data_IF_104538716018
#
_entry.id   IF_104538716018
#
_cell.length_a   1.000
_cell.length_b   1.000
_cell.length_c   1.000
_cell.angle_alpha   90.00
_cell.angle_beta   90.00
_cell.angle_gamma   90.00
#
_symmetry.space_group_name_H-M   'P 1'
#
loop_
_entity.id
_entity.type
_entity.pdbx_description
1 polymer ?
#
# COMPACT_ATOMS: atom_id res chain seq x y z
N UNK A 1 -61.31 -4.99 -65.69
CA UNK A 1 -61.04 -5.94 -64.55
C UNK A 1 -59.71 -6.20 -64.52
N UNK A 2 -58.63 -6.05 -63.14
CA UNK A 2 -57.46 -6.07 -63.16
C UNK A 2 -57.70 -7.09 -61.64
N UNK A 3 -57.00 -8.41 -61.78
CA UNK A 3 -56.40 -9.07 -60.91
C UNK A 3 -55.73 -8.63 -59.28
N UNK A 4 -55.63 -8.62 -58.75
CA UNK A 4 -55.30 -8.16 -57.43
C UNK A 4 -54.69 -9.39 -56.70
N UNK A 5 -52.99 -9.41 -57.04
CA UNK A 5 -52.32 -10.52 -55.43
C UNK A 5 -52.42 -9.98 -54.57
N UNK A 6 -52.09 -10.65 -53.68
CA UNK A 6 -51.80 -10.15 -52.30
C UNK A 6 -50.58 -10.23 -52.01
N UNK A 7 -49.49 -9.55 -51.24
CA UNK A 7 -48.94 -9.47 -50.92
C UNK A 7 -48.07 -10.27 -49.75
N UNK A 8 -47.04 -11.28 -50.07
CA UNK A 8 -46.81 -12.17 -48.48
C UNK A 8 -45.65 -11.41 -47.84
N UNK A 9 -46.10 -11.42 -46.51
CA UNK A 9 -45.00 -10.71 -46.11
C UNK A 9 -44.03 -11.81 -45.18
N UNK A 10 -42.88 -11.74 -45.08
CA UNK A 10 -41.95 -12.55 -44.79
C UNK A 10 -41.33 -12.07 -43.91
N UNK A 11 -41.38 -12.47 -42.53
CA UNK A 11 -40.78 -12.80 -41.40
C UNK A 11 -39.34 -13.40 -41.20
N UNK A 12 -38.46 -12.61 -41.40
CA UNK A 12 -37.18 -13.06 -41.03
C UNK A 12 -37.05 -13.34 -39.23
N UNK A 13 -37.19 -14.25 -39.28
CA UNK A 13 -37.23 -14.52 -37.79
C UNK A 13 -34.85 -14.63 -37.55
N UNK A 14 -34.82 -13.38 -36.85
CA UNK A 14 -32.90 -13.52 -36.60
C UNK A 14 -32.97 -14.15 -35.61
N UNK A 15 -32.27 -15.59 -35.07
CA UNK A 15 -31.83 -16.58 -33.84
C UNK A 15 -30.77 -15.62 -33.75
N UNK A 16 -30.65 -14.96 -32.53
CA UNK A 16 -29.51 -14.33 -32.11
C UNK A 16 -28.85 -15.92 -30.81
N UNK A 17 -27.77 -16.09 -31.77
CA UNK A 17 -27.14 -16.79 -30.61
C UNK A 17 -26.30 -16.27 -29.62
N UNK A 18 -26.78 -16.16 -28.39
CA UNK A 18 -25.80 -15.86 -27.32
C UNK A 18 -25.18 -16.80 -27.28
N UNK A 19 -23.54 -16.56 -27.90
CA UNK A 19 -22.43 -17.23 -27.15
C UNK A 19 -22.16 -16.92 -26.10
N UNK A 20 -22.96 -17.89 -24.85
CA UNK A 20 -21.94 -17.71 -23.39
C UNK A 20 -20.39 -18.06 -23.78
N UNK A 21 -19.60 -17.26 -23.66
CA UNK A 21 -18.12 -17.51 -23.55
C UNK A 21 -18.23 -18.38 -22.04
N UNK A 22 -18.10 -19.38 -21.74
CA UNK A 22 -17.82 -20.02 -20.50
C UNK A 22 -16.41 -19.84 -20.41
N UNK A 23 -15.83 -18.95 -19.50
CA UNK A 23 -14.41 -19.06 -19.54
C UNK A 23 -13.82 -20.40 -18.78
N UNK A 24 -12.92 -20.98 -19.66
CA UNK A 24 -12.60 -22.20 -19.18
C UNK A 24 -11.64 -21.92 -18.00
N UNK A 25 -11.79 -22.52 -17.17
CA UNK A 25 -11.00 -22.69 -15.91
C UNK A 25 -9.09 -22.81 -16.03
N UNK A 26 -8.65 -21.75 -15.81
CA UNK A 26 -7.64 -21.58 -16.26
C UNK A 26 -6.62 -22.84 -16.49
N UNK A 27 -5.85 -23.31 -17.36
CA UNK A 27 -4.62 -23.90 -17.22
C UNK A 27 -3.72 -23.38 -16.00
N UNK A 28 -3.10 -24.57 -15.26
CA UNK A 28 -2.08 -24.13 -14.15
C UNK A 28 -1.37 -22.82 -13.89
N UNK A 29 -1.40 -22.01 -13.62
CA UNK A 29 -0.46 -20.38 -13.60
C UNK A 29 0.53 -20.70 -12.75
N UNK A 30 1.43 -21.07 -13.70
CA UNK A 30 2.84 -21.58 -12.98
C UNK A 30 3.38 -20.56 -12.13
N UNK A 31 3.97 -20.74 -11.22
CA UNK A 31 4.13 -20.04 -10.28
C UNK A 31 5.14 -19.05 -10.75
N UNK A 32 5.41 -17.77 -10.24
CA UNK A 32 6.38 -16.90 -10.25
C UNK A 32 7.93 -17.72 -9.55
N UNK A 33 8.90 -17.12 -9.80
CA UNK A 33 10.36 -17.67 -9.76
C UNK A 33 10.71 -16.07 -8.98
N UNK A 34 11.41 -16.22 -8.17
CA UNK A 34 11.53 -15.16 -7.41
C UNK A 34 13.16 -15.59 -6.89
N UNK A 35 14.27 -14.60 -7.37
CA UNK A 35 15.62 -13.98 -7.14
C UNK A 35 15.58 -13.78 -5.54
N UNK A 36 15.96 -14.27 -4.28
CA UNK A 36 16.61 -13.39 -3.39
C UNK A 36 17.59 -12.99 -3.11
N UNK A 37 18.31 -11.71 -2.58
CA UNK A 37 18.98 -10.96 -3.23
C UNK A 37 19.03 -10.36 -1.72
N UNK A 38 20.27 -10.45 -0.62
CA UNK A 38 20.56 -9.85 0.37
C UNK A 38 21.34 -8.54 -0.04
N UNK A 39 20.89 -7.33 0.12
CA UNK A 39 21.28 -5.89 0.29
C UNK A 39 22.06 -5.69 1.26
N UNK A 40 21.35 -5.13 2.66
CA UNK A 40 21.86 -5.14 3.97
C UNK A 40 21.62 -5.73 5.46
N UNK A 41 22.25 -5.79 5.85
CA UNK A 41 22.05 -5.97 7.41
C UNK A 41 21.44 -4.90 8.58
N UNK A 42 21.17 -4.25 7.94
CA UNK A 42 20.78 -2.97 9.09
C UNK A 42 19.25 -3.41 9.05
N UNK A 43 18.62 -2.96 10.46
CA UNK A 43 17.75 -3.28 10.54
C UNK A 43 16.41 -2.12 10.67
N UNK A 44 16.37 -1.67 9.54
CA UNK A 44 15.26 -0.83 9.09
C UNK A 44 14.06 -1.19 8.42
N UNK A 45 13.10 -1.02 9.10
CA UNK A 45 11.66 -1.48 8.95
C UNK A 45 10.87 -0.56 7.70
N UNK A 46 11.80 0.40 6.99
CA UNK A 46 10.85 1.45 5.50
C UNK A 46 11.78 1.10 4.65
N UNK A 47 11.27 1.01 3.53
CA UNK A 47 12.24 0.93 2.31
C UNK A 47 11.15 1.64 1.45
N UNK A 48 12.07 2.08 0.02
CA UNK A 48 11.22 2.43 -0.84
C UNK A 48 12.50 2.47 -2.13
N UNK A 49 12.07 2.99 -3.30
CA UNK A 49 12.80 2.93 -4.59
C UNK A 49 11.93 4.19 -5.42
N UNK A 50 13.49 5.11 -5.74
CA UNK A 50 13.70 5.92 -6.79
C UNK A 50 14.97 6.41 -6.99
N UNK A 51 14.65 7.11 -8.39
CA UNK A 51 15.89 7.69 -9.15
C UNK A 51 16.71 8.54 -8.27
N UNK A 52 17.80 8.78 -7.23
CA UNK A 52 18.27 9.33 -6.52
C UNK A 52 18.96 10.58 -6.88
N UNK A 53 20.15 9.87 -7.75
CA UNK A 53 20.95 10.87 -8.59
C UNK A 53 20.85 11.40 -9.61
N UNK A 54 19.52 11.10 -10.39
CA UNK A 54 19.32 11.71 -11.63
C UNK A 54 20.22 10.65 -13.02
N UNK A 55 20.44 9.67 -12.62
CA UNK A 55 21.22 8.84 -13.71
C UNK A 55 20.08 7.91 -15.17
N UNK A 56 18.93 7.57 -14.38
CA UNK A 56 17.89 6.64 -15.04
C UNK A 56 17.51 5.45 -14.61
N UNK A 57 18.51 4.95 -13.56
CA UNK A 57 18.31 3.97 -12.80
C UNK A 57 17.60 4.34 -11.42
N UNK A 58 17.20 2.89 -10.73
CA UNK A 58 15.98 3.22 -9.72
C UNK A 58 17.06 2.67 -8.82
N UNK A 59 17.73 3.43 -7.56
CA UNK A 59 17.84 3.11 -6.07
C UNK A 59 17.01 2.86 -5.30
N UNK A 60 17.79 2.08 -4.08
CA UNK A 60 16.86 2.40 -3.48
C UNK A 60 17.30 3.00 -2.06
N UNK A 61 16.23 3.18 -1.25
CA UNK A 61 16.56 4.19 -0.23
C UNK A 61 15.59 3.81 1.52
N UNK A 62 16.45 2.89 2.19
CA UNK A 62 16.15 2.67 3.72
C UNK A 62 17.23 3.40 4.82
N UNK A 63 16.23 4.00 5.38
CA UNK A 63 16.69 4.34 6.74
C UNK A 63 18.20 5.55 6.96
N UNK A 64 19.33 4.92 7.04
CA UNK A 64 20.06 6.16 7.21
C UNK A 64 21.04 5.71 5.77
N UNK A 65 20.38 5.41 5.11
CA UNK A 65 21.29 4.97 3.63
C UNK A 65 20.33 4.50 2.26
N UNK A 66 21.15 5.14 1.19
CA UNK A 66 20.32 4.63 0.08
C UNK A 66 21.80 3.94 -0.75
N UNK A 67 21.37 3.18 -1.67
CA UNK A 67 22.08 1.94 -2.37
C UNK A 67 21.64 2.12 -3.71
N UNK A 68 23.32 2.28 -4.55
CA UNK A 68 23.13 2.61 -5.60
C UNK A 68 22.81 1.70 -6.79
N UNK A 69 21.42 1.30 -7.97
CA UNK A 69 21.34 0.61 -8.84
C UNK A 69 22.66 0.44 -9.60
N UNK A 70 22.80 -0.25 -10.12
CA UNK A 70 21.56 -1.21 -10.45
C UNK A 70 21.91 -2.54 -9.60
N UNK A 71 23.57 -2.57 -9.39
CA UNK A 71 23.78 -3.61 -8.63
C UNK A 71 23.63 -3.86 -6.78
N UNK A 72 23.26 -2.26 -6.17
CA UNK A 72 22.71 -2.57 -4.92
C UNK A 72 24.04 -2.05 -3.95
N UNK A 73 25.16 -2.13 -5.19
CA UNK A 73 26.62 -3.05 -3.47
C UNK A 73 27.24 -1.25 -3.61
N UNK A 74 27.17 -0.62 -3.88
CA UNK A 74 27.27 0.53 -3.32
C UNK A 74 26.73 1.93 -2.22
N UNK A 75 26.87 2.16 -1.35
CA UNK A 75 26.26 2.25 -0.25
C UNK A 75 26.51 4.05 -0.02
N UNK A 76 25.64 4.76 -0.09
CA UNK A 76 25.80 6.47 0.58
C UNK A 76 24.88 6.62 1.47
N UNK A 77 25.71 7.15 2.87
CA UNK A 77 25.10 7.67 3.83
C UNK A 77 24.06 9.09 3.63
N UNK A 78 23.00 9.23 4.37
CA UNK A 78 22.20 10.08 4.41
C UNK A 78 22.05 11.00 5.05
N UNK A 79 22.06 10.22 6.49
CA UNK A 79 22.16 11.28 7.62
C UNK A 79 21.67 9.84 9.28
N UNK A 80 21.62 10.46 10.30
CA UNK A 80 21.39 9.74 11.32
C UNK A 80 19.97 9.23 11.40
N UNK A 81 19.90 8.09 11.71
CA UNK A 81 18.10 7.62 12.48
C UNK A 81 18.73 7.14 13.88
N UNK A 82 17.97 7.96 15.12
CA UNK A 82 17.64 7.19 16.59
C UNK A 82 17.07 6.14 16.51
N UNK A 83 17.65 5.17 17.28
CA UNK A 83 17.94 3.92 17.76
C UNK A 83 17.31 4.12 19.18
N UNK A 84 16.02 3.01 19.17
CA UNK A 84 15.48 2.38 20.52
C UNK A 84 15.20 1.35 20.82
N UNK A 85 15.97 0.63 21.24
CA UNK A 85 15.91 -1.06 21.78
C UNK A 85 16.30 -1.81 20.33
N UNK A 86 15.65 -2.16 19.97
CA UNK A 86 15.75 -2.64 18.24
C UNK A 86 15.01 -2.16 17.24
N UNK A 87 14.32 -1.05 17.02
CA UNK A 87 13.61 -0.05 16.37
C UNK A 87 14.82 1.25 16.11
N UNK A 88 14.68 1.34 14.62
CA UNK A 88 15.50 2.37 14.12
C UNK A 88 13.74 3.72 14.18
N UNK A 89 13.54 4.55 14.24
CA UNK A 89 12.59 5.65 14.77
C UNK A 89 12.54 6.39 12.86
N UNK A 90 11.88 5.14 12.04
CA UNK A 90 11.93 5.63 10.80
C UNK A 90 11.21 4.21 9.98
N UNK A 91 9.84 5.18 9.74
CA UNK A 91 8.64 3.60 10.14
C UNK A 91 8.01 4.27 8.40
N UNK A 92 8.11 5.20 7.55
CA UNK A 92 7.85 5.25 6.20
C UNK A 92 8.95 5.93 5.38
N UNK A 93 8.72 5.59 3.77
CA UNK A 93 9.37 6.11 2.87
C UNK A 93 9.03 6.55 1.92
N UNK A 94 8.27 7.93 2.11
CA UNK A 94 7.23 9.06 1.43
C UNK A 94 8.07 9.33 0.21
N UNK A 95 7.88 9.29 -0.84
CA UNK A 95 8.75 9.69 -2.35
C UNK A 95 8.35 11.07 -3.29
N UNK A 96 8.51 11.64 -2.43
CA UNK A 96 8.01 12.79 -4.42
C UNK A 96 9.33 14.50 -3.83
N UNK A 97 8.62 14.72 -5.07
CA UNK A 97 9.32 16.12 -4.91
C UNK A 97 8.87 17.26 -4.23
N UNK A 98 9.23 17.71 -3.04
CA UNK A 98 8.79 18.57 -1.81
C UNK A 98 9.16 19.87 -1.77
N UNK A 99 10.05 20.38 -2.69
CA UNK A 99 11.11 22.65 -2.60
C UNK A 99 10.75 22.22 -4.08
N UNK A 100 10.36 21.21 -5.37
CA UNK A 100 10.16 21.57 -6.58
C UNK A 100 11.59 21.52 -7.29
N UNK A 101 12.54 21.07 -6.68
CA UNK A 101 14.03 21.43 -7.64
C UNK A 101 14.09 20.26 -8.58
N UNK A 102 13.11 19.06 -8.63
CA UNK A 102 13.01 18.18 -9.63
C UNK A 102 13.81 16.99 -8.81
N UNK A 103 14.86 17.36 -7.82
CA UNK A 103 15.21 15.69 -7.21
C UNK A 103 13.80 15.21 -5.99
N UNK A 104 13.69 13.52 -6.54
CA UNK A 104 12.64 13.32 -5.11
C UNK A 104 13.56 12.82 -4.00
N UNK A 105 12.36 13.70 -2.96
CA UNK A 105 12.69 13.75 -1.39
C UNK A 105 12.01 12.63 -0.84
N UNK A 106 12.44 12.70 0.65
CA UNK A 106 12.20 11.49 1.49
C UNK A 106 10.93 12.47 2.51
N UNK A 107 10.01 11.80 3.27
CA UNK A 107 9.04 12.10 4.20
C UNK A 107 9.08 10.81 4.78
N UNK A 108 9.54 10.96 6.06
CA UNK A 108 9.11 10.17 7.29
C UNK A 108 8.78 10.37 7.94
N UNK A 109 8.70 9.03 9.09
CA UNK A 109 7.99 9.82 10.68
C UNK A 109 8.54 8.56 11.47
N UNK A 110 8.31 8.30 12.93
CA UNK A 110 8.49 7.53 13.75
C UNK A 110 7.54 7.46 15.20
N UNK A 111 8.32 6.38 16.00
CA UNK A 111 7.03 6.16 17.22
C UNK A 111 7.82 7.36 18.05
N UNK A 112 8.86 6.86 18.00
CA UNK A 112 9.92 7.68 19.31
C UNK A 112 9.55 8.87 19.41
N UNK A 113 10.28 9.75 18.60
CA UNK A 113 10.60 10.95 18.45
C UNK A 113 9.27 11.83 18.26
N UNK A 114 8.17 11.27 17.69
CA UNK A 114 6.78 11.81 17.47
C UNK A 114 6.84 13.08 16.62
N UNK A 115 7.96 13.13 15.33
CA UNK A 115 7.88 13.70 14.43
C UNK A 115 7.97 13.41 13.23
N UNK A 116 6.82 14.78 12.01
CA UNK A 116 7.57 14.17 10.94
C UNK A 116 8.16 15.12 9.93
N UNK A 117 9.05 14.21 9.41
CA UNK A 117 10.32 14.90 8.79
C UNK A 117 10.42 14.64 7.65
N UNK A 118 10.99 16.10 6.82
CA UNK A 118 11.45 15.62 5.47
C UNK A 118 12.89 16.10 5.12
N UNK A 119 13.13 14.69 4.37
CA UNK A 119 14.39 14.30 4.11
C UNK A 119 14.52 15.00 2.60
N UNK A 120 15.53 16.17 2.61
CA UNK A 120 16.10 17.08 1.47
C UNK A 120 16.81 16.09 0.72
N UNK A 121 16.61 15.66 -0.74
CA UNK A 121 17.66 15.50 -1.85
C UNK A 121 18.24 16.54 -2.60
N UNK A 122 19.90 15.79 -2.30
CA UNK A 122 20.59 17.19 -2.68
C UNK A 122 20.77 17.28 -4.37
N UNK A 123 20.46 15.79 -4.70
CA UNK A 123 20.58 15.61 -5.55
C UNK A 123 21.86 14.70 -6.35
N UNK A 124 22.80 14.72 -4.98
CA UNK A 124 24.24 13.84 -5.61
C UNK A 124 24.48 13.35 -3.87
N UNK A 125 25.54 12.74 -4.02
CA UNK A 125 26.31 12.24 -2.98
C UNK A 125 26.43 13.10 -1.62
N UNK A 126 26.12 12.89 -0.12
CA UNK A 126 26.07 13.06 0.82
C UNK A 126 25.08 13.19 1.67
N UNK A 127 25.29 14.19 2.72
CA UNK A 127 24.46 14.16 4.00
C UNK A 127 22.84 14.86 3.77
N UNK A 128 21.92 14.50 3.77
CA UNK A 128 20.52 15.18 3.41
C UNK A 128 20.03 15.75 4.42
N UNK A 129 19.66 16.84 3.90
CA UNK A 129 19.32 17.84 5.17
C UNK A 129 17.80 17.61 5.76
N UNK A 130 17.43 17.61 6.81
CA UNK A 130 16.65 17.23 7.55
C UNK A 130 15.13 18.63 7.67
N UNK A 131 14.21 18.43 7.70
CA UNK A 131 13.34 19.58 7.85
C UNK A 131 12.01 19.22 8.76
N UNK A 132 12.02 19.82 9.71
CA UNK A 132 10.45 19.14 10.66
C UNK A 132 9.52 19.69 9.61
N UNK A 133 7.94 18.75 9.26
CA UNK A 133 7.18 19.03 8.39
C UNK A 133 6.14 19.33 9.73
N UNK A 134 6.11 18.25 10.82
CA UNK A 134 4.78 18.62 12.32
C UNK A 134 5.74 18.02 13.23
N UNK A 135 5.39 17.89 14.58
CA UNK A 135 4.64 17.00 15.30
C UNK A 135 3.65 16.52 15.69
N UNK A 136 3.33 15.66 15.76
CA UNK A 136 2.31 14.71 15.54
C UNK A 136 2.09 13.26 16.17
N UNK A 137 3.11 13.29 17.64
CA UNK A 137 3.28 12.25 18.55
C UNK A 137 3.36 10.95 18.20
N UNK A 138 3.48 10.24 18.47
CA UNK A 138 3.61 8.59 18.21
C UNK A 138 2.95 8.24 16.54
N UNK A 139 4.09 8.00 16.25
CA UNK A 139 3.89 7.79 14.19
C UNK A 139 3.93 5.99 13.90
N UNK A 140 2.97 5.80 13.68
CA UNK A 140 2.95 4.27 13.81
C UNK A 140 3.66 3.24 12.30
N UNK A 141 2.70 4.77 11.29
CA UNK A 141 3.64 4.91 10.22
C UNK A 141 2.95 5.61 9.30
N UNK A 142 2.89 6.19 8.00
CA UNK A 142 2.72 7.37 7.20
C UNK A 142 2.58 7.01 6.04
N UNK A 143 0.92 7.30 5.57
CA UNK A 143 0.62 7.43 4.18
C UNK A 143 0.75 8.35 3.14
N UNK A 144 0.29 8.70 2.11
CA UNK A 144 0.23 9.69 0.93
C UNK A 144 -0.61 8.86 -0.08
N UNK A 145 -1.71 10.36 -0.32
CA UNK A 145 -2.63 9.93 -1.17
C UNK A 145 -3.05 11.16 -2.16
N UNK A 146 -2.90 11.39 -3.07
CA UNK A 146 -3.98 12.44 -4.07
C UNK A 146 -5.47 13.04 -3.31
N UNK A 147 -5.74 13.32 -2.28
CA UNK A 147 -6.69 13.32 -1.70
C UNK A 147 -7.63 14.48 -2.53
N UNK A 148 -7.42 15.32 -3.09
CA UNK A 148 -8.01 16.27 -3.82
C UNK A 148 -8.22 16.29 -4.95
N UNK A 149 -7.31 15.27 -5.55
CA UNK A 149 -6.90 15.29 -7.16
C UNK A 149 -6.23 16.37 -7.61
N UNK A 150 -5.50 16.81 -7.37
CA UNK A 150 -4.52 18.16 -7.50
C UNK A 150 -3.51 17.52 -8.13
N UNK A 151 -3.32 16.41 -8.33
CA UNK A 151 -1.92 15.71 -8.69
C UNK A 151 -0.93 15.81 -7.46
N UNK A 152 -0.94 16.50 -6.36
CA UNK A 152 0.11 16.04 -5.13
C UNK A 152 -0.24 15.47 -3.98
N UNK A 153 0.13 14.79 -3.52
CA UNK A 153 -0.27 13.64 -2.61
C UNK A 153 -0.12 14.54 -1.52
N UNK A 154 -0.86 14.29 -0.10
CA UNK A 154 -1.24 14.77 0.98
C UNK A 154 -0.40 13.64 1.76
N UNK A 155 0.33 13.80 3.09
CA UNK A 155 0.76 13.20 3.97
C UNK A 155 0.22 12.75 4.94
N UNK A 156 -0.36 11.52 4.99
CA UNK A 156 -1.63 11.05 6.59
C UNK A 156 -1.30 9.92 7.49
N UNK A 157 0.04 10.63 8.51
CA UNK A 157 0.19 9.91 9.41
C UNK A 157 -0.66 9.21 10.65
N UNK A 158 -0.51 7.71 10.41
CA UNK A 158 -1.17 6.69 11.58
C UNK A 158 -0.47 7.44 12.98
N UNK A 159 -1.67 8.15 13.79
CA UNK A 159 -0.84 8.23 15.23
C UNK A 159 -1.76 7.84 16.30
N UNK A 160 -2.28 7.03 16.46
CA UNK A 160 -3.11 5.77 17.86
C UNK A 160 -3.32 6.73 18.89
N UNK A 161 -4.43 7.06 18.99
CA UNK A 161 -4.69 7.71 20.10
C UNK A 161 -5.06 9.56 20.54
N UNK A 162 -4.39 9.72 18.78
CA UNK A 162 -3.98 11.28 18.17
C UNK A 162 -5.56 11.67 17.77
N UNK A 163 -5.04 13.41 17.29
CA UNK A 163 -6.35 13.28 16.00
C UNK A 163 -6.06 13.04 14.70
N UNK A 164 -6.28 12.79 14.16
CA UNK A 164 -6.13 12.34 12.57
C UNK A 164 -6.08 13.35 11.47
N UNK A 165 -4.80 13.94 11.24
CA UNK A 165 -4.52 14.98 10.42
C UNK A 165 -4.33 14.96 9.18
N UNK A 166 -4.22 15.71 8.77
CA UNK A 166 -3.79 15.71 6.57
C UNK A 166 -2.66 16.74 6.70
N UNK A 167 -1.77 16.17 6.16
CA UNK A 167 -0.46 17.68 6.05
C UNK A 167 -0.28 17.34 4.40
N UNK A 168 -0.71 19.12 4.05
CA UNK A 168 -0.71 19.18 2.39
C UNK A 168 0.19 20.43 2.07
N UNK A 169 1.07 20.24 1.05
CA UNK A 169 1.88 20.27 0.78
C UNK A 169 1.34 22.12 0.38
N UNK A 170 1.48 23.08 0.57
CA UNK A 170 1.22 24.25 -0.37
C UNK A 170 1.98 24.94 -0.96
N UNK A 171 1.46 25.29 -2.25
CA UNK A 171 1.72 25.61 -3.27
C UNK A 171 2.27 27.22 -3.52
N UNK A 172 3.23 27.28 -4.38
CA UNK A 172 3.37 28.70 -5.03
C UNK A 172 4.26 29.36 -4.12
N UNK A 173 4.66 29.17 -3.05
CA UNK A 173 6.00 30.35 -2.40
C UNK A 173 7.03 30.91 -2.50
N UNK A 174 6.98 32.14 -2.81
CA UNK A 174 7.74 33.10 -3.27
C UNK A 174 8.68 33.12 -1.80
N UNK A 175 10.08 32.72 -1.62
CA UNK A 175 10.77 32.92 -0.54
C UNK A 175 11.44 31.28 -0.16
N UNK A 176 11.35 30.29 -0.94
CA UNK A 176 12.28 28.97 -0.51
C UNK A 176 12.13 28.31 0.67
N UNK A 177 10.71 29.27 1.09
CA UNK A 177 10.04 27.91 2.74
C UNK A 177 9.07 27.40 2.42
N UNK A 178 9.39 25.82 2.80
CA UNK A 178 8.70 24.98 2.22
C UNK A 178 7.41 24.63 3.25
N UNK A 179 6.17 24.82 3.07
CA UNK A 179 5.66 24.58 3.84
C UNK A 179 3.92 23.33 4.08
N UNK A 180 3.97 23.14 5.37
CA UNK A 180 2.14 22.03 5.18
C UNK A 180 1.28 22.81 5.96
N UNK A 181 0.19 22.81 5.22
CA UNK A 181 -1.14 23.09 6.09
C UNK A 181 -1.16 21.95 6.63
N UNK A 182 -2.33 22.27 8.12
CA UNK A 182 -2.65 20.62 8.94
C UNK A 182 -4.13 20.97 8.99
N UNK A 183 -5.06 19.68 8.59
CA UNK A 183 -5.86 19.42 8.05
C UNK A 183 -6.62 18.51 9.31
N UNK A 184 -7.10 19.05 10.45
CA UNK A 184 -8.21 17.98 11.30
C UNK A 184 -9.08 17.31 11.03
N UNK A 185 -8.95 15.80 10.83
CA UNK A 185 -10.43 15.47 10.36
C UNK A 185 -11.19 14.54 11.13
N UNK A 186 -10.49 14.00 12.15
CA UNK A 186 -10.56 13.07 13.15
C UNK A 186 -10.29 14.13 14.21
N UNK A 187 -11.08 13.42 15.59
CA UNK A 187 -10.10 14.19 17.09
C UNK A 187 -9.80 13.37 17.75
N UNK A 188 -9.56 11.63 17.58
CA UNK A 188 -9.21 11.11 18.09
C UNK A 188 -8.93 9.23 17.02
N UNK A 189 -8.27 8.34 16.52
CA UNK A 189 -8.07 7.42 15.73
C UNK A 189 -7.45 6.42 16.13
N UNK A 190 -7.65 5.05 16.15
CA UNK A 190 -6.63 4.06 16.70
C UNK A 190 -5.54 3.27 15.65
N UNK A 191 -4.71 2.25 15.86
CA UNK A 191 -4.07 1.65 14.88
C UNK A 191 -5.27 1.06 13.41
N UNK A 192 -4.73 1.64 12.40
CA UNK A 192 -4.87 0.92 11.20
C UNK A 192 -5.55 2.56 10.54
N UNK A 193 -4.85 2.35 9.08
CA UNK A 193 -5.51 3.34 8.43
C UNK A 193 -5.19 2.98 6.65
N UNK A 194 -6.35 3.76 6.19
CA UNK A 194 -6.75 2.97 4.53
C UNK A 194 -7.42 4.06 3.78
N UNK A 195 -7.54 3.99 2.38
CA UNK A 195 -8.16 5.36 1.37
C UNK A 195 -8.30 4.85 0.08
N UNK A 196 -9.84 5.10 -0.05
CA UNK A 196 -10.55 4.93 -1.42
C UNK A 196 -11.60 5.33 -1.41
N UNK A 197 -12.24 5.14 -2.22
CA UNK A 197 -14.13 5.41 -2.72
C UNK A 197 -14.77 4.83 -1.66
N UNK A 198 -15.04 4.33 -0.89
CA UNK A 198 -16.25 3.34 0.20
C UNK A 198 -17.71 3.34 -0.35
N UNK A 199 -17.92 4.49 -1.03
CA UNK A 199 -19.40 4.81 -1.64
C UNK A 199 -19.55 5.13 -2.96
N UNK A 200 -19.05 4.79 -3.59
CA UNK A 200 -18.92 5.07 -5.20
C UNK A 200 -19.11 6.21 -5.21
N UNK A 201 -18.79 7.53 -4.79
CA UNK A 201 -19.08 8.73 -5.10
C UNK A 201 -17.73 10.03 -6.46
N UNK A 202 -16.87 8.87 -6.02
CA UNK A 202 -15.82 9.42 -6.78
C UNK A 202 -14.43 10.00 -6.50
N UNK A 203 -15.22 10.25 -4.67
CA UNK A 203 -13.79 10.82 -4.04
C UNK A 203 -13.32 9.49 -2.64
N UNK A 204 -11.94 9.16 -2.68
CA UNK A 204 -11.41 8.49 -1.61
C UNK A 204 -11.69 9.04 -0.59
N UNK A 205 -12.43 8.15 0.45
CA UNK A 205 -12.47 8.00 2.09
C UNK A 205 -11.09 7.52 2.30
N UNK A 206 -11.52 8.01 4.17
CA UNK A 206 -10.21 7.58 4.90
C UNK A 206 -10.82 6.86 5.74
N UNK A 207 -10.50 5.44 5.80
CA UNK A 207 -10.23 4.07 6.43
C UNK A 207 -9.67 3.89 7.73
N UNK A 208 -10.57 3.99 9.09
CA UNK A 208 -9.84 4.18 10.18
C UNK A 208 -10.36 3.15 11.16
N UNK A 209 -9.81 2.70 12.99
CA UNK A 209 -10.21 1.56 13.18
C UNK A 209 -11.46 1.48 13.43
N UNK A 210 -12.72 2.74 13.55
CA UNK A 210 -13.84 2.76 13.92
C UNK A 210 -14.92 2.85 13.02
N UNK A 211 -14.63 2.58 11.60
CA UNK A 211 -15.43 2.72 10.25
C UNK A 211 -14.91 3.41 8.97
N UNK A 212 -15.25 4.23 8.42
CA UNK A 212 -14.79 5.24 7.70
C UNK A 212 -15.38 6.53 7.57
N UNK A 213 -14.30 7.42 6.79
CA UNK A 213 -14.96 9.13 7.28
C UNK A 213 -14.91 9.22 5.44
N UNK A 214 -16.31 9.32 4.99
CA UNK A 214 -16.54 10.05 4.29
C UNK A 214 -16.17 11.47 3.62
N UNK A 215 -15.53 11.29 2.64
CA UNK A 215 -15.18 12.71 2.39
C UNK A 215 -15.82 13.66 1.59
N UNK A 216 -16.00 14.85 1.62
CA UNK A 216 -16.94 16.00 1.74
C UNK A 216 -15.79 16.65 0.22
N UNK A 217 -16.88 17.30 -0.83
CA UNK A 217 -16.39 17.96 -2.06
C UNK A 217 -15.63 18.83 -2.11
N UNK A 218 -15.19 19.17 -0.87
CA UNK A 218 -14.23 20.19 -0.24
C UNK A 218 -13.49 19.63 0.82
N UNK A 219 -12.61 18.32 0.83
CA UNK A 219 -11.96 18.36 1.39
C UNK A 219 -10.99 18.53 2.81
N UNK A 220 -10.27 19.66 2.39
CA UNK A 220 -9.92 20.51 3.58
C UNK A 220 -10.66 22.03 4.05
N UNK A 221 -11.82 21.92 3.98
CA UNK A 221 -12.96 23.37 4.38
C UNK A 221 -14.38 23.15 4.56
N UNK A 222 -14.27 21.32 4.79
CA UNK A 222 -15.14 20.73 5.42
C UNK A 222 -15.47 19.90 6.11
N UNK A 223 -16.05 19.43 7.17
CA UNK A 223 -16.12 18.44 7.74
C UNK A 223 -15.92 17.04 7.19
N UNK A 224 -15.90 16.33 7.67
CA UNK A 224 -15.37 14.83 7.28
C UNK A 224 -16.90 14.31 8.19
N UNK A 225 -17.50 13.23 7.63
CA UNK A 225 -18.62 12.02 8.29
C UNK A 225 -17.94 10.97 8.65
N UNK A 226 -18.17 10.76 9.57
CA UNK A 226 -17.19 9.33 10.38
C UNK A 226 -19.08 8.27 10.60
N UNK A 227 -18.53 6.88 9.82
CA UNK A 227 -19.15 5.95 9.40
C UNK A 227 -18.99 5.75 10.39
N UNK A 228 -19.59 4.76 11.48
CA UNK A 228 -18.85 3.55 12.29
C UNK A 228 -19.17 2.36 12.12
N UNK A 229 -18.63 1.99 10.78
CA UNK A 229 -19.54 0.50 10.26
C UNK A 229 -18.18 -0.23 10.74
N UNK A 230 -17.27 -0.42 11.38
CA UNK A 230 -16.39 -0.80 11.59
C UNK A 230 -15.78 -1.00 13.16
N UNK A 231 -15.27 -1.93 14.17
CA UNK A 231 -14.79 -2.02 15.46
C UNK A 231 -13.52 -2.97 15.18
N UNK A 232 -12.20 -2.14 14.56
CA UNK A 232 -11.18 -2.59 14.45
C UNK A 232 -10.16 -2.68 15.58
N UNK A 233 -9.48 -3.95 15.77
CA UNK A 233 -7.88 -3.71 16.54
C UNK A 233 -7.13 -4.06 16.06
N UNK A 234 -5.82 -2.56 15.84
CA UNK A 234 -4.50 -3.17 15.15
C UNK A 234 -4.67 -3.56 13.61
N UNK A 235 -5.55 -3.01 13.24
CA UNK A 235 -5.59 -2.96 11.67
C UNK A 235 -4.26 -2.81 10.86
N UNK A 236 -4.16 -3.26 10.00
CA UNK A 236 -3.22 -2.95 9.46
C UNK A 236 -3.04 -1.46 8.57
N UNK A 237 -1.81 -0.80 8.34
CA UNK A 237 -2.09 0.20 7.44
C UNK A 237 -0.73 0.52 6.15
N UNK A 238 -1.52 0.04 4.99
CA UNK A 238 -2.57 0.62 5.02
C UNK A 238 -3.74 -0.80 4.99
N UNK A 239 -5.40 -0.14 5.33
CA UNK A 239 -6.01 -1.33 4.63
C UNK A 239 -6.67 -0.57 3.65
N UNK A 240 -6.69 -1.99 2.30
CA UNK A 240 -7.06 -1.25 0.83
C UNK A 240 -8.79 -1.50 0.87
N UNK A 241 -8.86 -0.48 0.14
CA UNK A 241 -10.15 -0.71 -0.45
C UNK A 241 -10.09 -0.99 -2.23
N UNK A 242 -11.06 -1.81 -2.71
CA UNK A 242 -11.09 -2.32 -4.08
C UNK A 242 -12.20 -3.07 -4.43
N UNK A 243 -12.67 -3.02 -5.49
CA UNK A 243 -13.89 -4.24 -5.35
C UNK A 243 -13.18 -5.58 -6.00
N UNK A 244 -13.18 -6.49 -4.82
CA UNK A 244 -12.43 -7.90 -5.18
C UNK A 244 -13.00 -8.49 -5.74
N UNK A 245 -14.61 -8.96 -5.49
CA UNK A 245 -15.67 -9.38 -6.30
C UNK A 245 -16.31 -9.23 -7.70
N UNK A 246 -16.12 -8.53 -7.83
CA UNK A 246 -16.03 -7.19 -9.19
C UNK A 246 -17.72 -7.13 -9.36
N UNK A 247 -18.75 -6.95 -8.32
CA UNK A 247 -19.82 -6.62 -8.17
C UNK A 247 -20.42 -4.69 -8.36
N UNK A 248 -18.85 -4.79 -8.89
CA UNK A 248 -19.08 -3.06 -8.85
C UNK A 248 -19.21 -2.04 -6.69
N UNK A 249 -19.25 -2.77 -5.99
CA UNK A 249 -18.99 -2.49 -4.95
C UNK A 249 -17.73 -2.59 -4.33
N UNK A 250 -16.88 -1.29 -3.97
CA UNK A 250 -15.61 -1.63 -3.08
C UNK A 250 -15.48 -2.07 -1.75
N UNK A 251 -14.71 -3.12 -2.05
CA UNK A 251 -14.40 -3.94 -0.66
C UNK A 251 -13.38 -3.36 0.34
N UNK A 252 -13.16 -4.16 1.58
CA UNK A 252 -11.73 -3.41 2.08
C UNK A 252 -11.08 -4.65 2.65
N UNK A 253 -10.09 -4.59 2.23
CA UNK A 253 -8.72 -5.89 2.71
C UNK A 253 -7.56 -5.56 4.19
N UNK A 254 -8.09 -6.25 4.95
CA UNK A 254 -7.63 -5.73 6.40
C UNK A 254 -7.07 -6.93 6.78
N UNK A 255 -5.45 -6.46 6.99
CA UNK A 255 -4.30 -7.53 7.43
C UNK A 255 -4.56 -6.85 9.08
N UNK A 256 -4.38 -7.92 9.99
CA UNK A 256 -3.91 -7.97 11.61
C UNK A 256 -2.21 -7.52 11.85
N UNK A 257 -1.86 -6.18 12.34
CA UNK A 257 -0.94 -5.82 12.29
C UNK A 257 0.17 -6.27 13.40
N UNK A 258 -0.67 -6.85 14.56
CA UNK A 258 -0.20 -7.10 16.17
C UNK A 258 -0.63 -8.57 15.78
N UNK A 259 -1.60 -9.17 15.42
CA UNK A 259 -2.47 -10.32 14.84
C UNK A 259 -2.03 -11.49 14.71
N UNK A 260 -3.08 -12.84 14.66
CA UNK A 260 -2.92 -13.66 13.23
C UNK A 260 -4.46 -12.72 12.90
N UNK A 261 -4.58 -13.47 11.17
CA UNK A 261 -5.35 -12.80 10.70
C UNK A 261 -5.30 -12.03 9.56
N UNK A 262 -5.67 -12.13 8.30
CA UNK A 262 -5.89 -11.27 7.03
C UNK A 262 -7.32 -11.45 6.23
N UNK A 263 -7.69 -10.49 6.34
CA UNK A 263 -9.38 -10.37 6.05
C UNK A 263 -10.34 -9.85 4.94
N UNK A 264 -11.17 -10.16 4.27
CA UNK A 264 -11.87 -9.15 3.23
C UNK A 264 -13.37 -9.12 3.97
N UNK A 265 -13.47 -7.77 3.83
CA UNK A 265 -14.92 -7.41 4.21
C UNK A 265 -15.53 -7.00 2.87
N UNK A 266 -16.69 -7.87 2.68
CA UNK A 266 -17.39 -7.93 0.97
C UNK A 266 -18.40 -6.55 1.75
N UNK A 267 -18.39 -5.30 0.81
CA UNK A 267 -19.31 -4.60 1.04
C UNK A 267 -20.87 -4.97 0.38
N UNK A 268 -21.86 -4.80 0.91
CA UNK A 268 -23.60 -5.00 0.43
C UNK A 268 -23.89 -3.83 0.84
N UNK A 269 -24.89 -3.73 -0.07
CA UNK A 269 -25.65 -2.09 0.00
C UNK A 269 -27.37 -2.71 -0.32
N UNK A 270 -28.19 -2.35 0.53
CA UNK A 270 -29.67 -2.66 0.18
C UNK A 270 -29.80 -1.49 -0.25
N UNK A 271 -31.34 -1.96 -0.92
CA UNK A 271 -32.38 -0.85 -1.60
C UNK A 271 -32.69 0.40 -0.68
N UNK A 272 -32.19 0.41 0.17
CA UNK A 272 -32.57 1.37 1.45
C UNK A 272 -31.19 2.59 1.29
N UNK A 273 -30.16 2.11 0.86
CA UNK A 273 -28.76 2.28 0.62
C UNK A 273 -28.38 2.04 2.30
N UNK A 274 -28.41 0.93 3.23
CA UNK A 274 -27.95 0.55 3.96
C UNK A 274 -26.89 -0.14 3.61
N UNK A 275 -25.58 -0.22 4.53
CA UNK A 275 -24.16 -0.77 4.14
C UNK A 275 -23.97 -1.69 5.24
N UNK A 276 -23.65 -2.88 4.89
CA UNK A 276 -23.08 -3.52 5.46
C UNK A 276 -21.93 -5.28 5.04
N UNK A 277 -21.01 -5.63 6.16
CA UNK A 277 -19.97 -6.26 5.71
C UNK A 277 -20.03 -7.24 6.07
N UNK A 278 -19.76 -8.30 5.21
CA UNK A 278 -19.54 -9.40 5.35
C UNK A 278 -18.10 -10.03 5.35
N UNK A 279 -17.54 -10.31 6.25
CA UNK A 279 -16.19 -10.65 6.69
C UNK A 279 -15.57 -12.31 6.16
N UNK A 280 -14.82 -12.66 5.13
CA UNK A 280 -13.90 -13.44 4.69
C UNK A 280 -12.52 -13.35 5.28
N UNK A 281 -12.66 -14.87 5.78
CA UNK A 281 -10.84 -14.99 5.82
C UNK A 281 -10.52 -15.43 4.30
N UNK A 282 -8.94 -14.52 4.34
CA UNK A 282 -8.18 -14.80 3.70
C UNK A 282 -6.78 -15.89 4.07
N UNK A 283 -6.76 -15.48 4.95
CA UNK A 283 -5.21 -16.06 5.59
C UNK A 283 -5.31 -15.78 7.38
N UNK A 284 -6.21 -17.05 7.85
CA UNK A 284 -6.46 -16.73 9.56
C UNK A 284 -5.03 -17.86 10.22
N UNK A 285 -4.14 -17.80 9.61
CA UNK A 285 -2.93 -18.47 10.04
C UNK A 285 -1.53 -18.09 10.20
N UNK A 286 -1.15 -16.80 9.55
CA UNK A 286 -0.48 -16.23 9.42
C UNK A 286 -0.44 -15.08 10.25
N UNK A 287 0.55 -14.08 11.24
CA UNK A 287 0.13 -13.08 11.91
C UNK A 287 1.02 -11.92 11.11
N UNK A 288 0.61 -10.63 11.86
CA UNK A 288 1.47 -9.35 11.51
C UNK A 288 1.57 -8.82 10.46
N UNK A 289 0.38 -8.97 9.91
CA UNK A 289 0.03 -8.24 8.27
C UNK A 289 0.35 -6.76 8.26
N UNK A 290 0.93 -6.12 8.69
CA UNK A 290 1.11 -4.90 9.24
C UNK A 290 1.36 -4.08 8.34
N UNK A 291 1.60 -4.55 6.60
CA UNK A 291 1.95 -3.72 5.28
C UNK A 291 1.11 -4.30 4.33
N UNK A 292 0.52 -4.47 3.44
CA UNK A 292 0.30 -4.65 1.93
C UNK A 292 0.25 -3.52 0.97
N UNK A 293 0.32 -4.40 -0.52
CA UNK A 293 -0.16 -3.53 -1.99
C UNK A 293 -0.78 -4.28 -2.50
N UNK A 294 -1.80 -3.82 -4.03
CA UNK A 294 -1.89 -4.33 -4.88
C UNK A 294 -1.23 -3.93 -6.02
N UNK A 295 -1.03 -4.90 -6.58
CA UNK A 295 0.20 -4.94 -7.80
C UNK A 295 -0.22 -6.02 -9.11
N UNK A 296 -0.47 -5.83 -10.03
CA UNK A 296 0.43 -7.18 -11.25
C UNK A 296 1.43 -7.09 -10.73
N UNK A 297 1.70 -8.25 -10.07
CA UNK A 297 2.96 -8.84 -10.21
C UNK A 297 3.16 -10.36 -11.10
N UNK A 298 2.38 -10.53 -12.34
CA UNK A 298 2.52 -11.66 -12.65
C UNK A 298 1.96 -11.49 -13.79
N UNK A 299 1.47 -9.98 -14.73
CA UNK A 299 1.34 -9.26 -15.93
C UNK A 299 0.31 -9.84 -16.56
N UNK A 300 -0.68 -10.54 -15.90
CA UNK A 300 -1.92 -10.94 -16.18
C UNK A 300 -3.10 -9.98 -16.27
N UNK A 301 -2.76 -8.58 -15.67
CA UNK A 301 -3.98 -7.54 -15.89
C UNK A 301 -4.72 -7.32 -14.89
N UNK A 302 -4.43 -8.60 -13.90
CA UNK A 302 -5.58 -8.34 -12.78
C UNK A 302 -4.52 -7.79 -11.16
N UNK A 303 -4.93 -7.02 -10.68
CA UNK A 303 -3.78 -7.19 -9.05
C UNK A 303 -3.83 -8.12 -7.95
N UNK A 304 -2.79 -8.87 -8.08
CA UNK A 304 -2.36 -9.40 -6.54
C UNK A 304 -2.32 -8.84 -5.61
N UNK A 305 -2.49 -9.44 -4.43
CA UNK A 305 -2.41 -9.02 -2.38
C UNK A 305 -0.83 -9.22 -2.64
N UNK A 306 -0.43 -8.38 -2.41
CA UNK A 306 1.27 -8.38 -2.21
C UNK A 306 1.25 -8.25 -0.41
N UNK A 307 1.94 -9.36 0.21
CA UNK A 307 1.85 -8.68 2.27
C UNK A 307 2.80 -10.19 2.60
N UNK A 308 3.36 -10.11 3.61
CA UNK A 308 4.08 -10.42 4.75
C UNK A 308 3.94 -10.56 6.40
N UNK A 309 4.41 -11.46 6.78
CA UNK A 309 4.78 -10.94 8.39
C UNK A 309 5.67 -10.22 8.53
N UNK A 310 5.49 -8.86 9.73
CA UNK A 310 6.27 -8.31 10.09
C UNK A 310 7.19 -8.69 11.34
N UNK A 311 8.19 -9.15 11.04
CA UNK A 311 9.34 -9.80 11.65
C UNK A 311 9.36 -9.31 12.91
N UNK A 312 9.30 -9.67 14.61
CA UNK A 312 9.95 -8.92 15.65
C UNK A 312 9.51 -7.69 16.24
N UNK A 313 7.77 -7.52 15.65
CA UNK A 313 7.09 -6.55 16.26
C UNK A 313 6.66 -6.59 17.88
N UNK A 314 6.54 -5.27 18.55
CA UNK A 314 6.81 -5.48 20.27
C UNK A 314 7.52 -6.62 21.15
N UNK A 315 9.03 -6.38 19.91
CA UNK A 315 9.71 -7.36 21.15
C UNK A 315 9.71 -8.65 20.98
N UNK A 316 9.11 -9.10 20.06
CA UNK A 316 8.24 -10.54 20.31
C UNK A 316 7.20 -10.82 21.08
N UNK A 317 6.54 -9.86 21.39
CA UNK A 317 5.39 -10.23 22.26
C UNK A 317 3.99 -10.13 21.50
N UNK A 318 4.03 -10.10 20.77
CA UNK A 318 2.39 -9.95 19.35
C UNK A 318 2.54 -11.70 19.55
N UNK A 319 0.89 -11.89 18.94
CA UNK A 319 0.75 -13.27 19.06
C UNK A 319 1.48 -13.63 17.67
N UNK A 320 1.56 -15.04 17.42
CA UNK A 320 2.16 -15.65 16.31
C UNK A 320 3.98 -14.83 16.04
N UNK A 321 4.96 -13.95 17.01
CA UNK A 321 6.01 -13.39 17.14
C UNK A 321 6.90 -14.52 16.66
N UNK A 322 6.98 -15.60 16.98
CA UNK A 322 7.79 -16.44 17.50
C UNK A 322 7.75 -17.88 15.59
N UNK A 323 6.31 -17.72 15.07
CA UNK A 323 6.00 -17.86 13.56
C UNK A 323 6.94 -17.90 12.44
N UNK A 324 7.30 -18.40 11.78
CA UNK A 324 8.01 -18.33 10.34
C UNK A 324 7.38 -17.30 10.14
N UNK A 325 9.01 -16.66 9.31
CA UNK A 325 8.88 -15.39 8.51
C UNK A 325 8.11 -15.53 7.41
N UNK A 326 7.35 -14.39 6.70
CA UNK A 326 6.82 -14.80 4.70
C UNK A 326 6.32 -13.79 4.32
N UNK A 327 6.99 -13.58 2.80
CA UNK A 327 5.91 -12.88 2.58
C UNK A 327 5.37 -13.66 1.16
N UNK A 328 4.37 -13.50 0.78
CA UNK A 328 3.26 -13.73 0.14
C UNK A 328 2.42 -12.99 -0.96
N UNK A 329 2.07 -13.26 -2.47
CA UNK A 329 1.06 -12.73 -3.04
C UNK A 329 -0.12 -13.82 -3.05
N UNK A 330 -1.09 -13.10 -3.19
CA UNK A 330 -2.59 -14.05 -2.97
C UNK A 330 -3.49 -13.75 -4.28
N UNK A 331 -4.00 -13.96 -5.07
CA UNK A 331 -4.75 -14.10 -6.49
C UNK A 331 -6.19 -14.22 -6.16
N UNK A 332 -7.14 -13.79 -6.83
CA UNK A 332 -8.02 -13.72 -6.49
C UNK A 332 -8.50 -15.17 -7.72
N UNK A 333 -9.29 -15.89 -7.70
CA UNK A 333 -9.61 -17.03 -8.16
C UNK A 333 -11.42 -16.92 -8.78
N UNK A 334 -12.11 -15.43 -8.50
CA UNK A 334 -13.46 -15.52 -8.57
C UNK A 334 -14.52 -16.03 -7.70
N UNK A 335 -13.69 -16.79 -6.66
CA UNK A 335 -14.47 -17.10 -5.11
C UNK A 335 -13.68 -17.16 -3.74
N UNK A 336 -12.45 -17.09 -4.02
CA UNK A 336 -11.28 -16.86 -2.43
C UNK A 336 -9.82 -16.27 -3.43
N UNK A 337 -9.40 -16.34 -2.21
CA UNK A 337 -7.83 -15.84 -2.57
C UNK A 337 -7.08 -17.10 -2.72
N UNK A 338 -6.05 -17.35 -3.20
CA UNK A 338 -5.28 -18.47 -3.86
C UNK A 338 -3.96 -17.79 -3.18
N UNK A 339 -2.93 -18.48 -2.10
CA UNK A 339 -2.01 -17.76 -1.68
C UNK A 339 -0.51 -18.97 -1.89
N UNK A 340 0.57 -17.23 -2.85
CA UNK A 340 1.37 -17.64 -2.93
C UNK A 340 2.28 -17.63 -2.52
N UNK A 341 3.26 -18.20 -2.09
CA UNK A 341 4.93 -18.22 -1.37
C UNK A 341 5.80 -17.20 -1.99
N UNK A 342 6.33 -16.51 -1.62
CA UNK A 342 7.60 -15.85 -2.36
C UNK A 342 8.87 -16.19 -1.43
N UNK A 343 8.60 -16.16 -0.17
CA UNK A 343 9.23 -16.49 1.20
C UNK A 343 8.76 -16.67 2.29
N UNK A 344 9.62 -17.92 2.91
CA UNK A 344 8.61 -18.73 4.27
C UNK A 344 10.22 -19.46 4.74
N UNK A 345 10.18 -19.09 6.11
CA UNK A 345 11.03 -19.92 7.09
C UNK A 345 10.73 -19.18 8.06
N UNK A 346 12.05 -19.85 8.84
CA UNK A 346 12.45 -19.64 10.22
C UNK A 346 13.61 -17.72 10.22
N UNK A 347 13.30 -17.20 11.14
CA UNK A 347 14.00 -15.85 11.25
C UNK A 347 15.84 -16.58 10.42
N UNK A 348 16.04 -15.78 9.69
CA UNK A 348 17.67 -15.99 8.77
C UNK A 348 17.10 -16.26 7.28
N UNK A 349 16.31 -17.51 6.91
CA UNK A 349 15.68 -18.30 6.02
C UNK A 349 14.45 -17.65 5.63
N UNK A 350 13.18 -17.63 5.93
CA UNK A 350 12.14 -16.77 5.71
C UNK A 350 12.48 -15.11 5.68
N UNK A 351 11.63 -14.20 4.95
CA UNK A 351 11.58 -12.50 5.17
C UNK A 351 9.94 -12.53 4.37
N UNK A 352 10.08 -10.97 5.78
CA UNK A 352 8.74 -10.46 5.43
C UNK A 352 8.76 -9.49 5.32
N UNK A 353 7.80 -8.51 5.29
CA UNK A 353 7.55 -7.19 4.51
C UNK A 353 8.20 -5.95 5.24
N UNK A 354 8.43 -5.92 6.91
CA UNK A 354 8.80 -5.00 7.87
C UNK A 354 7.58 -4.23 7.32
N UNK A 355 7.74 -2.96 7.57
CA UNK A 355 6.77 -1.66 7.55
C UNK A 355 6.48 -0.88 6.88
N UNK A 356 6.98 -0.92 5.78
CA UNK A 356 7.12 -0.17 4.46
C UNK A 356 7.72 -0.92 3.44
N UNK A 357 7.16 -1.26 2.24
CA UNK A 357 8.11 -1.99 0.97
C UNK A 357 7.42 -1.22 -0.06
N UNK A 358 8.20 -1.65 -1.21
CA UNK A 358 8.10 -1.33 -2.44
C UNK A 358 8.17 -2.28 -3.92
N UNK A 359 7.32 -1.49 -4.39
CA UNK A 359 6.95 -2.83 -5.87
C UNK A 359 7.30 -2.03 -7.06
N UNK A 360 8.82 -2.51 -7.55
CA UNK A 360 9.12 -1.76 -8.57
C UNK A 360 9.78 -2.12 -9.88
N UNK A 361 9.56 -2.37 -11.21
CA UNK A 361 10.55 -3.44 -12.01
C UNK A 361 11.87 -2.57 -11.74
N UNK A 362 13.06 -3.07 -11.17
CA UNK A 362 14.07 -2.84 -10.73
C UNK A 362 15.65 -2.81 -12.14
N UNK A 363 15.22 -3.71 -13.14
CA UNK A 363 15.91 -3.86 -14.06
C UNK A 363 15.53 -3.94 -15.47
N UNK A 364 14.44 -3.48 -15.58
CA UNK A 364 13.49 -3.08 -16.71
C UNK A 364 13.57 -4.19 -17.86
N UNK A 365 13.15 -5.56 -16.78
CA UNK A 365 12.89 -6.42 -17.65
C UNK A 365 10.89 -6.87 -17.56
N UNK A 366 10.43 -5.85 -17.13
CA UNK A 366 8.71 -6.04 -17.16
C UNK A 366 8.39 -6.53 -16.39
N UNK A 367 9.40 -7.00 -15.12
CA UNK A 367 8.34 -8.23 -14.30
C UNK A 367 8.97 -7.39 -13.03
N UNK A 368 7.91 -7.02 -12.42
CA UNK A 368 7.79 -5.72 -11.18
C UNK A 368 8.62 -6.96 -9.96
N UNK A 369 9.91 -6.22 -9.23
CA UNK A 369 10.53 -6.55 -8.26
C UNK A 369 10.21 -6.10 -6.95
N UNK A 370 10.24 -7.04 -5.64
CA UNK A 370 9.81 -6.81 -4.56
C UNK A 370 10.95 -6.36 -2.90
N UNK A 371 10.55 -4.72 -3.01
CA UNK A 371 11.89 -4.67 -2.34
C UNK A 371 11.48 -4.83 -1.22
N UNK A 372 12.02 -4.98 -0.02
CA UNK A 372 11.44 -5.54 1.78
C UNK A 372 12.72 -4.95 2.34
N UNK A 373 12.23 -4.03 3.53
CA UNK A 373 13.03 -4.20 4.64
C UNK A 373 12.32 -4.47 5.92
N UNK A 374 13.22 -4.76 6.98
CA UNK A 374 12.80 -4.82 8.39
C UNK A 374 13.73 -5.61 9.37
N UNK A 375 13.66 -5.70 10.57
CA UNK A 375 14.42 -6.30 11.24
C UNK A 375 15.61 -7.34 10.87
N UNK A 376 15.31 -8.10 10.12
CA UNK A 376 16.08 -9.05 9.50
C UNK A 376 16.69 -8.45 8.33
N UNK A 377 17.03 -7.65 7.72
CA UNK A 377 17.53 -6.65 6.86
C UNK A 377 16.82 -6.42 5.55
N UNK A 378 17.26 -5.46 4.88
CA UNK A 378 17.04 -5.25 3.92
C UNK A 378 17.37 -6.14 2.23
N UNK A 379 16.23 -6.78 1.28
CA UNK A 379 16.20 -7.71 0.73
C UNK A 379 15.62 -7.21 -0.69
N UNK A 380 15.89 -7.70 -1.97
CA UNK A 380 15.31 -8.03 -3.19
C UNK A 380 15.05 -8.95 -3.48
N UNK A 381 13.68 -8.74 -4.10
CA UNK A 381 13.19 -10.21 -4.75
C UNK A 381 13.20 -10.23 -5.98
N UNK A 382 13.65 -10.34 -6.72
CA UNK A 382 13.93 -9.97 -8.26
C UNK A 382 13.00 -11.26 -8.96
N UNK A 383 11.79 -10.55 -9.88
CA UNK A 383 10.70 -11.67 -10.21
C UNK A 383 11.42 -12.05 -11.72
N UNK A 384 11.64 -13.34 -11.80
CA UNK A 384 11.79 -13.81 -13.08
C UNK A 384 10.52 -14.49 -13.67
N UNK A 385 9.75 -14.34 -13.62
CA UNK A 385 8.17 -14.32 -14.43
C UNK A 385 8.08 -15.87 -13.75
N UNK A 386 7.17 -15.83 -14.94
CA UNK A 386 6.19 -17.93 -14.43
C UNK A 386 7.89 -19.09 -14.81
N UNK A 387 7.94 -19.69 -14.23
CA UNK A 387 8.65 -21.35 -14.57
C UNK A 387 8.17 -21.65 -16.10
N UNK A 388 9.76 -21.93 -16.72
CA UNK A 388 8.84 -22.31 -17.76
C UNK A 388 9.08 -23.81 -17.90
#
# INVERSE_FOLDING_TARGET
MPFHLPKSCLIVFCNLLSFHIVAQPNEHQSALIFEKRQIASESFESVNVLDIDKDGVLDIFSGSFWYKGPDYIRRNYVGPISRHGEYYDDFSTIVFDVNGDGNKDVITGGWFGGVLVWKENPGKEGNWKEHIVARCGNIETTRSWDIDGDGVVEIVPNTPGKPLVIYKLRKGQTNDVVKFDSIKVMDQHGHGLGYGDINGDGRGDLIVDKGWLECPDAPFSKPWVLHPDFDLVQASVPMLVTDVNQDGLNDVIIGQGHNYGLNWYEQQVDKKKNRTWIKHSIDPYNAQFHTMMMSDIDNDGALELITGKRYRAHDDNDPGAHDPVGLYYFKWNGESFSKQIISYGPPGEGKGTGIFFAIEDLNNDKWKDIVVAGKDGLCVFFNKGVAR
#
